data_IF_980790142011
#
_entry.id   IF_980790142011
#
_cell.length_a   1.000
_cell.length_b   1.000
_cell.length_c   1.000
_cell.angle_alpha   90.00
_cell.angle_beta   90.00
_cell.angle_gamma   90.00
#
_symmetry.space_group_name_H-M   'P 1'
#
loop_
_entity.id
_entity.type
_entity.pdbx_description
1 polymer ?
#
# COMPACT_ATOMS: atom_id res chain seq x y z
N UNK A 1 -6.76 -19.85 -0.57
CA UNK A 1 -7.34 -19.68 0.92
C UNK A 1 -8.69 -19.27 1.14
N UNK A 2 -8.79 -20.63 1.92
CA UNK A 2 -10.50 -20.46 2.83
C UNK A 2 -9.87 -19.83 4.29
N UNK A 3 -10.72 -18.59 4.57
CA UNK A 3 -10.03 -18.35 5.71
C UNK A 3 -10.12 -18.36 7.03
N UNK A 4 -9.55 -19.90 7.01
CA UNK A 4 -9.89 -21.44 8.08
C UNK A 4 -8.46 -21.77 7.92
N UNK A 5 -7.60 -21.25 6.78
CA UNK A 5 -6.24 -22.23 6.65
C UNK A 5 -5.14 -21.66 7.50
N UNK A 6 -4.44 -22.21 8.70
CA UNK A 6 -3.17 -22.16 9.12
C UNK A 6 -2.30 -21.01 8.54
N UNK A 7 -1.78 -19.88 8.19
CA UNK A 7 -1.07 -18.96 8.02
C UNK A 7 0.58 -19.44 8.20
N UNK A 8 0.54 -20.43 8.87
CA UNK A 8 1.87 -21.02 9.41
C UNK A 8 2.65 -22.38 9.35
N UNK A 9 1.54 -22.91 8.48
CA UNK A 9 1.47 -24.08 7.97
C UNK A 9 2.98 -24.56 6.89
N UNK A 10 3.79 -25.01 7.21
CA UNK A 10 5.07 -25.03 6.20
C UNK A 10 4.38 -26.05 4.91
N UNK A 11 3.25 -26.79 4.97
CA UNK A 11 2.85 -27.96 3.12
C UNK A 11 1.69 -26.70 2.78
N UNK A 12 1.62 -25.76 3.49
CA UNK A 12 0.46 -24.91 2.92
C UNK A 12 1.21 -24.51 1.40
N UNK A 13 0.89 -24.64 0.31
CA UNK A 13 1.59 -24.05 -0.80
C UNK A 13 0.56 -22.58 -0.80
N UNK A 14 1.42 -21.23 -0.98
CA UNK A 14 0.98 -19.81 -0.94
C UNK A 14 0.87 -19.85 -2.55
N UNK A 15 1.58 -20.69 -3.03
CA UNK A 15 1.09 -20.58 -4.77
C UNK A 15 0.37 -21.30 -5.68
N UNK A 16 -1.59 -21.07 -5.27
CA UNK A 16 -1.88 -22.00 -6.31
C UNK A 16 -1.26 -22.07 -7.61
N UNK A 17 -1.41 -23.32 -8.19
CA UNK A 17 -1.25 -23.36 -9.76
C UNK A 17 -2.37 -22.28 -10.66
N UNK A 18 -1.25 -21.11 -10.68
CA UNK A 18 -2.29 -20.15 -11.17
C UNK A 18 -1.53 -18.79 -11.06
N UNK A 19 -2.15 -17.90 -11.46
CA UNK A 19 -1.95 -16.63 -11.46
C UNK A 19 -2.22 -16.51 -9.58
N UNK A 20 -1.91 -15.30 -9.23
CA UNK A 20 -2.30 -14.53 -8.10
C UNK A 20 -3.97 -14.01 -7.97
N UNK A 21 -4.05 -13.90 -8.84
CA UNK A 21 -5.67 -13.54 -9.08
C UNK A 21 -6.64 -14.52 -9.23
N UNK A 22 -6.16 -15.92 -9.17
CA UNK A 22 -7.20 -16.99 -8.90
C UNK A 22 -8.05 -16.65 -10.53
N UNK A 23 -7.93 -16.60 -11.51
CA UNK A 23 -8.55 -16.76 -12.75
C UNK A 23 -7.64 -17.22 -13.83
N UNK A 24 -6.10 -16.88 -13.71
CA UNK A 24 -5.86 -17.49 -14.99
C UNK A 24 -4.81 -18.42 -14.70
N UNK A 25 -4.59 -19.87 -15.58
CA UNK A 25 -3.63 -20.27 -15.32
C UNK A 25 -2.23 -20.54 -15.06
N UNK A 26 -1.40 -19.15 -15.80
CA UNK A 26 -0.47 -18.56 -15.21
C UNK A 26 -0.14 -17.31 -14.32
N UNK A 27 1.05 -16.36 -14.23
CA UNK A 27 1.09 -15.13 -14.31
C UNK A 27 1.38 -14.56 -15.66
N UNK A 28 2.09 -15.33 -16.86
CA UNK A 28 2.18 -14.75 -17.91
C UNK A 28 0.54 -14.65 -18.41
N UNK A 29 -0.29 -15.57 -18.60
CA UNK A 29 -1.40 -15.67 -19.08
C UNK A 29 -2.51 -14.13 -18.61
N UNK A 30 -1.51 -14.23 -17.31
CA UNK A 30 -2.33 -12.84 -16.73
C UNK A 30 -1.74 -11.68 -17.13
N UNK A 31 -0.84 -11.47 -17.20
CA UNK A 31 0.48 -10.21 -17.75
C UNK A 31 -0.21 -9.91 -19.12
N UNK A 32 -0.26 -11.39 -19.98
CA UNK A 32 -0.99 -11.10 -21.32
C UNK A 32 -2.61 -10.42 -21.46
N UNK A 33 -3.34 -10.82 -20.40
CA UNK A 33 -4.76 -9.81 -20.25
C UNK A 33 -4.76 -8.89 -19.48
N UNK A 34 -3.60 -8.73 -19.28
CA UNK A 34 -3.21 -7.24 -18.42
C UNK A 34 -3.19 -5.98 -19.78
N UNK A 35 -2.23 -6.96 -20.77
CA UNK A 35 -1.74 -5.91 -21.92
C UNK A 35 -3.24 -5.86 -23.05
N UNK A 36 -4.13 -6.17 -22.78
CA UNK A 36 -5.47 -5.84 -23.44
C UNK A 36 -6.02 -4.76 -22.97
N UNK A 37 -6.41 -3.62 -23.27
CA UNK A 37 -6.86 -2.50 -22.53
C UNK A 37 -8.26 -2.25 -22.24
N UNK A 38 -9.06 -3.09 -23.79
CA UNK A 38 -10.44 -3.32 -23.53
C UNK A 38 -10.92 -4.32 -22.26
N UNK A 39 -9.87 -5.79 -22.15
CA UNK A 39 -10.42 -6.40 -21.22
C UNK A 39 -10.12 -5.76 -19.83
N UNK A 40 -8.79 -4.97 -19.85
CA UNK A 40 -8.42 -3.93 -18.25
C UNK A 40 -10.20 -2.91 -17.90
N UNK A 41 -10.59 -2.61 -19.11
CA UNK A 41 -11.93 -1.66 -18.88
C UNK A 41 -13.45 -2.35 -18.93
N UNK A 42 -13.31 -3.20 -19.59
CA UNK A 42 -14.17 -4.47 -18.97
C UNK A 42 -14.37 -5.06 -17.34
N UNK A 43 -13.10 -5.40 -16.93
CA UNK A 43 -12.94 -5.47 -15.52
C UNK A 43 -13.23 -4.39 -14.49
N UNK A 44 -12.68 -3.37 -14.56
CA UNK A 44 -12.88 -2.26 -14.32
C UNK A 44 -14.73 -1.59 -13.87
N UNK A 45 -14.99 -1.67 -14.93
CA UNK A 45 -16.33 -1.58 -14.87
C UNK A 45 -17.11 -2.58 -14.62
N UNK A 46 -17.24 -3.95 -14.61
CA UNK A 46 -17.89 -4.91 -13.95
C UNK A 46 -17.56 -5.00 -12.43
N UNK A 47 -16.31 -4.85 -11.58
CA UNK A 47 -15.95 -4.52 -10.70
C UNK A 47 -16.92 -3.12 -10.17
N UNK A 48 -17.12 -2.37 -10.35
CA UNK A 48 -17.61 -0.44 -10.20
C UNK A 48 -19.37 -1.31 -9.72
N UNK A 49 -19.85 -1.87 -10.99
CA UNK A 49 -21.37 -1.78 -11.22
C UNK A 49 -21.54 -3.02 -9.92
N UNK A 50 -20.54 -4.38 -9.45
CA UNK A 50 -20.76 -4.65 -8.36
C UNK A 50 -20.54 -4.34 -7.29
N UNK A 51 -19.83 -3.46 -7.11
CA UNK A 51 -19.50 -2.73 -5.63
C UNK A 51 -20.69 -1.59 -5.42
N UNK A 52 -21.22 -1.28 -6.47
CA UNK A 52 -22.54 -0.44 -6.86
C UNK A 52 -23.84 -1.00 -5.84
N UNK A 53 -23.64 -2.54 -6.22
CA UNK A 53 -25.02 -3.21 -6.70
C UNK A 53 -25.15 -3.45 -5.09
N UNK A 54 -24.07 -4.11 -4.73
CA UNK A 54 -23.92 -4.61 -3.41
C UNK A 54 -22.22 -3.92 -2.21
N UNK A 55 -22.66 -2.74 -2.17
CA UNK A 55 -21.58 -2.12 -1.23
C UNK A 55 -21.14 -2.46 -0.24
N UNK A 56 -21.99 -3.92 0.44
CA UNK A 56 -21.21 -4.32 1.79
C UNK A 56 -20.08 -5.54 1.28
N UNK A 57 -18.98 -5.28 1.44
CA UNK A 57 -17.82 -6.37 1.64
C UNK A 57 -18.10 -7.60 1.67
N UNK A 58 -18.74 -8.12 2.75
CA UNK A 58 -18.99 -9.55 3.21
C UNK A 58 -20.60 -10.10 2.31
N UNK A 59 -21.42 -9.09 2.44
CA UNK A 59 -22.39 -9.49 1.11
C UNK A 59 -21.97 -9.82 -0.03
N UNK A 60 -21.23 -8.79 -0.55
CA UNK A 60 -20.71 -9.27 -2.11
C UNK A 60 -19.59 -10.58 -2.21
N UNK A 61 -18.37 -10.88 -1.41
CA UNK A 61 -17.86 -11.64 -1.47
C UNK A 61 -18.76 -13.13 -0.88
N UNK A 62 -19.82 -13.28 0.31
CA UNK A 62 -20.68 -14.34 0.18
C UNK A 62 -21.38 -14.52 -1.03
N UNK A 63 -22.03 -13.57 -1.57
CA UNK A 63 -22.86 -13.78 -2.94
C UNK A 63 -22.04 -14.21 -4.33
N UNK A 64 -21.02 -13.74 -4.66
CA UNK A 64 -20.16 -14.14 -4.88
C UNK A 64 -19.47 -15.76 -5.24
N UNK A 65 -19.02 -16.12 -3.74
CA UNK A 65 -18.87 -17.47 -3.82
C UNK A 65 -20.29 -18.27 -3.71
N UNK A 66 -21.38 -17.83 -3.35
CA UNK A 66 -22.39 -18.75 -3.97
C UNK A 66 -22.95 -18.99 -5.18
N UNK A 67 -22.94 -18.26 -6.00
CA UNK A 67 -23.17 -18.17 -7.53
C UNK A 67 -22.12 -18.01 -8.60
N UNK A 68 -20.84 -18.04 -8.07
CA UNK A 68 -20.07 -17.33 -9.49
C UNK A 68 -20.04 -16.56 -9.80
N UNK A 69 -18.71 -15.56 -10.24
CA UNK A 69 -18.54 -14.12 -10.58
C UNK A 69 -19.47 -14.24 -12.00
N UNK A 70 -18.98 -14.95 -12.88
CA UNK A 70 -19.71 -15.62 -14.27
C UNK A 70 -21.54 -15.18 -14.78
N UNK A 71 -21.37 -16.37 -13.46
CA UNK A 71 -23.54 -16.00 -13.32
C UNK A 71 -23.82 -14.89 -12.58
N UNK A 72 -23.15 -14.16 -11.74
CA UNK A 72 -23.54 -12.88 -11.37
C UNK A 72 -23.31 -11.55 -12.57
N UNK A 73 -22.34 -11.68 -12.97
CA UNK A 73 -22.49 -10.99 -13.67
C UNK A 73 -23.68 -10.63 -14.94
N UNK A 74 -23.57 -12.32 -15.37
CA UNK A 74 -24.70 -12.49 -16.59
C UNK A 74 -26.04 -12.20 -15.98
N UNK A 75 -26.60 -12.43 -14.80
CA UNK A 75 -27.68 -12.11 -14.27
C UNK A 75 -27.91 -10.35 -13.99
N UNK A 76 -26.85 -9.85 -14.15
CA UNK A 76 -26.34 -8.18 -13.48
C UNK A 76 -26.90 -6.96 -15.25
N UNK A 77 -26.52 -8.14 -16.18
CA UNK A 77 -26.09 -7.60 -17.60
C UNK A 77 -27.75 -8.09 -17.56
N UNK A 78 -28.50 -8.16 -17.59
CA UNK A 78 -30.20 -8.73 -17.60
C UNK A 78 -30.56 -7.36 -17.22
N UNK A 79 -30.01 -6.59 -16.27
CA UNK A 79 -30.93 -5.78 -15.77
C UNK A 79 -30.25 -3.98 -15.74
N UNK A 80 -28.58 -4.38 -16.48
CA UNK A 80 -28.27 -2.90 -16.07
C UNK A 80 -26.96 -3.08 -17.66
N UNK A 81 -27.08 -2.45 -18.47
CA UNK A 81 -26.36 -2.17 -19.55
C UNK A 81 -25.39 -2.55 -20.01
N UNK A 82 -24.43 -3.21 -19.40
CA UNK A 82 -23.48 -3.55 -19.73
C UNK A 82 -22.46 -3.38 -20.69
N UNK A 83 -22.95 -3.24 -21.90
CA UNK A 83 -22.06 -3.19 -23.33
C UNK A 83 -22.09 -1.66 -23.05
N UNK A 84 -23.36 -1.03 -22.83
CA UNK A 84 -23.05 0.97 -22.97
C UNK A 84 -22.10 1.40 -21.87
N UNK A 85 -22.32 0.52 -20.64
CA UNK A 85 -21.63 1.01 -19.84
C UNK A 85 -19.65 0.37 -19.88
N UNK A 86 -19.19 -0.34 -20.92
CA UNK A 86 -18.16 -0.47 -21.62
C UNK A 86 -17.95 0.06 -22.05
N UNK A 87 -18.55 1.07 -23.08
CA UNK A 87 -18.22 2.08 -24.47
C UNK A 87 -18.06 3.11 -23.65
N UNK A 88 -19.01 3.51 -22.84
CA UNK A 88 -18.66 4.99 -21.57
C UNK A 88 -17.68 4.80 -20.81
N UNK A 89 -16.96 3.89 -20.85
CA UNK A 89 -16.07 3.80 -19.68
C UNK A 89 -14.28 3.61 -20.54
N UNK A 90 -14.92 3.24 -21.75
CA UNK A 90 -13.26 3.47 -23.09
C UNK A 90 -13.13 4.68 -23.08
N UNK A 91 -14.23 5.34 -23.73
CA UNK A 91 -14.16 6.58 -23.80
C UNK A 91 -13.35 7.28 -22.22
N UNK A 92 -12.24 8.18 -23.08
CA UNK A 92 -11.35 8.53 -22.08
C UNK A 92 -12.03 10.10 -22.12
N UNK A 93 -12.81 10.07 -20.68
CA UNK A 93 -13.29 11.18 -19.84
C UNK A 93 -12.46 12.75 -19.75
N UNK A 94 -12.97 13.40 -19.58
CA UNK A 94 -12.34 14.64 -18.90
C UNK A 94 -11.95 14.12 -17.39
N UNK A 95 -10.80 14.21 -16.95
CA UNK A 95 -10.45 14.47 -15.52
C UNK A 95 -11.36 15.47 -14.75
N UNK A 96 -11.74 14.68 -13.51
CA UNK A 96 -12.60 15.70 -12.59
C UNK A 96 -12.07 16.68 -11.85
N UNK A 97 -10.13 16.48 -11.70
CA UNK A 97 -9.35 17.67 -11.16
C UNK A 97 -7.94 17.28 -11.84
N UNK A 98 -7.31 18.16 -11.93
CA UNK A 98 -5.86 18.97 -12.41
C UNK A 98 -5.62 19.09 -11.73
N UNK A 99 -5.76 19.58 -10.89
CA UNK A 99 -4.40 20.27 -9.92
C UNK A 99 -4.43 19.69 -8.33
N UNK A 100 -3.15 18.94 -8.45
CA UNK A 100 -3.16 17.98 -7.32
C UNK A 100 -2.00 18.40 -6.50
N UNK A 101 -2.44 18.28 -5.30
CA UNK A 101 -1.64 18.25 -3.95
C UNK A 101 -0.93 17.01 -3.41
N UNK A 102 0.49 16.75 -3.84
CA UNK A 102 1.16 15.30 -3.34
C UNK A 102 2.14 15.70 -2.20
N UNK A 103 1.53 15.28 -0.64
CA UNK A 103 2.86 15.14 0.05
C UNK A 103 3.88 14.15 0.07
N UNK A 104 4.77 14.20 0.32
CA UNK A 104 5.86 13.70 0.64
C UNK A 104 6.75 13.82 1.96
N UNK A 105 7.61 12.64 1.75
CA UNK A 105 8.65 12.80 3.20
C UNK A 105 9.91 13.02 2.45
N UNK A 106 10.93 13.39 2.38
CA UNK A 106 12.49 13.83 1.37
C UNK A 106 13.39 12.84 1.30
N UNK A 107 13.23 11.34 1.31
CA UNK A 107 13.95 10.60 1.04
C UNK A 107 13.84 9.65 -0.07
N UNK A 108 14.97 8.94 -0.42
CA UNK A 108 15.21 8.00 -2.06
C UNK A 108 13.86 7.41 -1.96
N UNK A 109 12.75 6.78 -1.23
CA UNK A 109 11.84 6.22 -1.72
C UNK A 109 10.44 7.33 -2.00
N UNK A 110 10.71 8.53 -2.04
CA UNK A 110 10.02 9.73 -2.99
C UNK A 110 10.81 9.51 -4.42
N UNK A 111 11.56 9.39 -5.03
CA UNK A 111 11.74 9.89 -6.00
C UNK A 111 10.91 9.40 -6.92
N UNK A 112 10.04 8.60 -7.68
CA UNK A 112 9.12 8.35 -8.33
C UNK A 112 8.17 9.82 -8.45
N UNK A 113 7.43 9.96 -7.51
CA UNK A 113 6.59 11.19 -7.60
C UNK A 113 7.28 12.77 -7.50
N UNK A 114 8.80 12.63 -6.77
CA UNK A 114 9.04 14.09 -7.46
C UNK A 114 9.97 14.13 -8.72
N UNK A 115 10.23 12.90 -9.87
CA UNK A 115 10.72 12.81 -10.80
C UNK A 115 9.93 12.89 -12.00
N UNK A 116 8.31 12.56 -11.46
CA UNK A 116 7.67 12.86 -12.30
C UNK A 116 6.99 14.17 -12.90
N UNK A 117 7.71 15.05 -12.54
CA UNK A 117 7.23 16.33 -12.64
C UNK A 117 8.54 16.77 -13.87
N UNK A 118 9.77 16.85 -13.49
CA UNK A 118 10.58 17.24 -14.46
C UNK A 118 10.75 16.14 -15.66
N UNK A 119 10.54 14.97 -15.61
CA UNK A 119 10.46 13.92 -16.48
C UNK A 119 8.68 14.44 -17.00
N UNK A 120 8.29 14.99 -17.44
CA UNK A 120 6.79 15.31 -18.16
C UNK A 120 5.61 14.65 -18.08
N UNK A 121 6.12 13.23 -16.61
CA UNK A 121 4.92 12.45 -16.58
C UNK A 121 3.75 12.73 -16.13
N UNK A 122 3.69 14.05 -15.06
CA UNK A 122 2.35 14.76 -14.66
C UNK A 122 1.48 15.21 -15.96
N UNK A 123 2.08 16.36 -16.81
CA UNK A 123 1.81 17.07 -18.00
C UNK A 123 1.19 15.57 -18.88
N UNK A 124 1.65 14.99 -19.32
CA UNK A 124 1.66 13.83 -20.22
C UNK A 124 0.12 13.49 -20.20
N UNK A 125 -0.03 13.67 -18.60
CA UNK A 125 -1.64 13.13 -18.38
C UNK A 125 -2.61 14.08 -18.41
N UNK A 126 -2.42 15.30 -18.13
CA UNK A 126 -3.32 16.15 -18.06
C UNK A 126 -3.11 16.87 -16.64
N UNK A 127 -2.57 16.98 -15.77
CA UNK A 127 -1.95 16.77 -14.09
C UNK A 127 -1.15 17.75 -13.70
N UNK A 128 -1.55 19.28 -13.30
CA UNK A 128 -0.63 20.15 -12.62
C UNK A 128 -0.35 19.64 -11.09
N UNK A 129 0.75 19.07 -11.10
CA UNK A 129 1.25 18.79 -9.66
C UNK A 129 1.98 19.34 -8.88
N UNK A 130 1.31 20.04 -7.42
CA UNK A 130 2.22 20.47 -6.72
C UNK A 130 3.18 19.80 -5.13
N UNK A 131 3.96 19.63 -5.66
CA UNK A 131 5.01 18.95 -4.75
C UNK A 131 4.95 19.51 -3.39
N UNK A 132 4.77 18.75 -2.14
CA UNK A 132 4.12 19.15 -0.91
C UNK A 132 5.13 18.89 0.05
N UNK A 133 6.64 18.99 0.70
CA UNK A 133 7.54 18.36 1.33
C UNK A 133 6.71 18.70 2.65
N UNK A 134 6.96 17.42 3.77
CA UNK A 134 6.69 17.36 4.89
C UNK A 134 8.01 16.85 6.01
N UNK A 135 7.47 17.51 7.17
CA UNK A 135 8.81 17.02 8.46
C UNK A 135 8.65 15.97 8.42
N UNK A 136 7.48 14.97 9.01
CA UNK A 136 7.44 13.48 9.23
C UNK A 136 6.06 13.14 8.79
N UNK A 137 5.52 11.99 9.29
CA UNK A 137 4.94 11.16 8.73
C UNK A 137 3.79 11.30 10.04
N UNK A 138 4.11 11.86 11.18
CA UNK A 138 2.54 12.24 11.64
C UNK A 138 2.14 13.10 10.98
N UNK A 139 2.47 14.66 10.40
CA UNK A 139 2.32 15.78 9.48
C UNK A 139 1.42 15.26 8.32
N UNK A 140 2.51 14.33 7.83
CA UNK A 140 1.60 13.65 6.76
C UNK A 140 0.12 12.98 6.86
N UNK A 141 0.03 12.17 7.62
CA UNK A 141 -1.20 11.42 7.92
C UNK A 141 -1.99 12.48 7.94
N UNK A 142 -2.12 13.39 9.07
CA UNK A 142 -2.81 14.67 9.43
C UNK A 142 -3.52 15.25 8.18
N UNK A 143 -2.68 16.02 7.19
CA UNK A 143 -2.76 16.51 6.41
C UNK A 143 -3.58 15.59 5.22
N UNK A 144 -3.22 14.27 4.75
CA UNK A 144 -4.60 13.18 4.19
C UNK A 144 -5.61 13.29 4.76
N UNK A 145 -5.67 13.21 6.41
CA UNK A 145 -7.01 12.96 7.13
C UNK A 145 -7.99 14.72 6.53
N UNK A 146 -6.91 15.79 6.62
CA UNK A 146 -7.63 17.16 6.70
C UNK A 146 -8.02 17.22 5.29
N UNK A 147 -8.01 16.11 4.31
CA UNK A 147 -8.14 16.79 2.38
C UNK A 147 -6.93 17.53 2.20
N UNK A 148 -5.66 18.01 3.01
CA UNK A 148 -5.12 18.74 2.54
C UNK A 148 -4.47 18.66 1.49
N UNK A 149 -3.74 17.41 1.26
CA UNK A 149 -3.16 16.08 0.14
C UNK A 149 -4.02 15.57 -0.41
N UNK A 150 -4.20 15.68 -1.99
CA UNK A 150 -4.90 14.85 -2.94
C UNK A 150 -4.40 13.32 -2.76
N UNK A 151 -3.04 13.28 -3.05
CA UNK A 151 -2.69 12.18 -2.48
C UNK A 151 -1.27 12.01 -1.77
N UNK A 152 -0.72 11.44 -1.08
CA UNK A 152 0.84 11.21 -0.47
C UNK A 152 1.53 9.96 -0.61
N UNK A 153 2.49 9.69 -0.46
CA UNK A 153 3.43 9.47 -0.41
C UNK A 153 3.23 8.41 1.19
N UNK A 154 3.23 7.32 1.76
CA UNK A 154 3.14 6.81 2.93
C UNK A 154 4.05 5.62 3.09
N UNK A 155 3.88 5.60 4.51
CA UNK A 155 4.63 4.09 4.90
C UNK A 155 3.48 2.78 4.58
N UNK A 156 4.33 1.74 4.01
CA UNK A 156 3.19 0.97 3.66
C UNK A 156 2.07 -0.10 4.89
N UNK A 157 2.23 -0.02 6.03
CA UNK A 157 1.07 0.07 6.80
C UNK A 157 -0.14 1.17 7.63
N UNK A 158 0.73 2.56 6.53
CA UNK A 158 -0.05 3.70 7.42
C UNK A 158 -1.90 3.41 6.92
N UNK A 159 -1.74 3.28 5.17
CA UNK A 159 -3.08 3.11 4.59
C UNK A 159 -3.77 2.21 5.92
N UNK A 160 -3.49 1.40 6.04
CA UNK A 160 -4.31 -0.06 7.13
C UNK A 160 -4.09 0.74 8.15
N UNK A 161 -3.51 1.49 9.07
CA UNK A 161 -3.73 1.74 10.34
C UNK A 161 -4.98 3.02 10.02
N UNK A 162 -4.31 3.67 9.25
CA UNK A 162 -5.58 4.65 9.54
C UNK A 162 -7.11 4.62 8.61
N UNK A 163 -7.39 3.19 8.14
CA UNK A 163 -8.63 2.89 7.64
C UNK A 163 -9.06 1.96 8.61
N UNK A 164 -8.60 1.67 9.86
CA UNK A 164 -8.80 0.85 10.74
C UNK A 164 -9.17 1.90 11.88
N UNK A 165 -8.45 2.88 12.06
CA UNK A 165 -8.45 4.10 13.01
C UNK A 165 -7.63 3.47 14.13
N UNK A 166 -6.51 3.74 13.92
CA UNK A 166 -5.06 3.05 14.48
C UNK A 166 -4.41 4.22 14.75
N UNK A 167 -4.33 4.85 15.65
CA UNK A 167 -3.62 6.06 16.40
C UNK A 167 -4.07 7.54 15.64
N UNK A 168 -4.95 7.25 15.33
CA UNK A 168 -5.80 8.36 14.38
C UNK A 168 -7.41 8.34 14.31
N UNK A 169 -8.05 9.36 13.70
CA UNK A 169 -9.69 8.95 13.12
C UNK A 169 -9.42 7.82 12.03
N UNK A 170 -10.57 7.35 11.81
CA UNK A 170 -10.54 6.51 11.15
C UNK A 170 -11.34 6.94 9.51
N UNK A 171 -9.88 6.85 8.95
CA UNK A 171 -10.07 7.17 7.38
C UNK A 171 -9.87 6.15 6.67
N UNK A 172 -10.85 5.67 5.64
CA UNK A 172 -10.33 4.90 4.18
C UNK A 172 -9.39 5.32 3.40
N UNK A 173 -8.07 4.53 3.24
CA UNK A 173 -7.19 5.14 2.30
C UNK A 173 -6.94 4.12 1.02
N UNK A 174 -6.82 4.73 0.19
CA UNK A 174 -6.83 3.61 -0.76
C UNK A 174 -5.08 4.01 -1.44
N UNK A 175 -4.69 3.01 -1.73
CA UNK A 175 -3.18 2.19 -2.09
C UNK A 175 -3.25 2.40 -3.67
N UNK A 176 -2.72 3.54 -4.35
CA UNK A 176 -2.59 3.42 -5.76
C UNK A 176 -1.71 2.86 -5.78
N UNK A 177 -0.90 2.71 -5.37
CA UNK A 177 1.06 1.96 -5.88
C UNK A 177 2.20 2.00 -4.94
N UNK A 178 2.92 0.92 -5.03
CA UNK A 178 4.01 0.76 -4.26
C UNK A 178 5.08 1.43 -4.86
N UNK A 179 5.72 2.53 -4.48
CA UNK A 179 6.15 3.28 -4.90
C UNK A 179 8.01 2.46 -5.05
N UNK A 180 8.70 1.97 -4.43
CA UNK A 180 9.57 0.95 -4.08
C UNK A 180 9.30 -0.52 -3.28
N UNK A 181 10.57 -1.14 -3.38
CA UNK A 181 11.14 -2.30 -2.38
C UNK A 181 12.10 -2.01 -1.94
N UNK A 182 12.62 -2.79 -0.89
CA UNK A 182 14.03 -2.19 -0.34
C UNK A 182 14.23 -0.89 0.24
N UNK A 183 15.85 -0.81 0.05
CA UNK A 183 16.16 0.27 0.70
C UNK A 183 16.41 0.99 1.97
N UNK A 184 15.80 0.47 2.73
CA UNK A 184 15.85 0.55 4.58
C UNK A 184 16.95 -0.10 5.21
N UNK A 185 17.40 0.48 6.49
CA UNK A 185 18.67 -0.40 6.79
C UNK A 185 18.49 -0.08 8.56
N UNK A 186 18.75 -1.25 8.96
CA UNK A 186 19.49 -0.75 10.43
C UNK A 186 20.59 -0.38 10.24
N UNK A 187 21.04 0.82 11.36
CA UNK A 187 22.19 1.39 11.39
C UNK A 187 22.41 1.51 13.02
N UNK A 188 23.78 0.98 12.92
CA UNK A 188 24.52 1.58 14.66
C UNK A 188 25.38 2.65 14.67
N UNK A 189 25.21 3.33 15.71
CA UNK A 189 26.44 4.08 15.74
C UNK A 189 27.57 3.42 15.67
N UNK A 190 28.90 3.94 15.69
CA UNK A 190 30.43 3.18 15.68
C UNK A 190 30.82 2.89 16.73
N UNK A 191 30.52 3.22 18.05
CA UNK A 191 30.33 2.76 19.22
C UNK A 191 30.11 1.30 19.62
N UNK A 192 29.27 0.31 18.73
CA UNK A 192 28.85 -0.62 18.72
C UNK A 192 29.08 -1.76 17.50
N UNK A 193 30.48 -0.66 17.23
CA UNK A 193 30.97 -1.23 16.16
C UNK A 193 31.56 -3.17 15.94
N UNK A 194 31.60 -3.35 17.72
CA UNK A 194 31.84 -5.09 18.41
C UNK A 194 30.53 -6.01 18.36
N UNK A 195 29.77 -4.52 18.14
CA UNK A 195 28.54 -5.68 18.78
C UNK A 195 27.43 -5.95 17.51
N UNK A 196 28.05 -6.38 16.91
CA UNK A 196 27.44 -7.34 15.11
C UNK A 196 26.42 -8.48 15.26
N UNK A 197 26.36 -8.82 16.56
CA UNK A 197 25.71 -10.37 16.76
C UNK A 197 23.86 -9.31 17.29
N UNK A 198 23.17 -9.18 16.85
CA UNK A 198 21.73 -8.77 17.45
C UNK A 198 21.93 -9.33 18.97
N UNK A 199 22.26 -11.04 19.25
CA UNK A 199 21.92 -10.91 20.23
C UNK A 199 22.16 -10.34 21.31
N UNK A 200 23.39 -9.48 21.44
CA UNK A 200 23.90 -8.55 22.27
C UNK A 200 23.35 -7.37 22.52
N UNK A 201 21.72 -7.11 21.31
CA UNK A 201 21.39 -5.48 21.62
C UNK A 201 21.10 -5.07 23.03
N UNK A 202 20.16 -6.18 23.67
CA UNK A 202 19.53 -5.64 24.84
C UNK A 202 19.94 -4.49 25.50
N UNK A 203 18.75 -3.89 26.23
CA UNK A 203 19.05 -2.70 26.13
C UNK A 203 19.58 -1.35 24.96
N UNK A 204 20.07 -1.58 24.07
CA UNK A 204 19.82 -0.69 23.39
C UNK A 204 18.75 0.01 22.78
N UNK A 205 18.90 1.33 22.25
CA UNK A 205 17.41 2.45 21.65
C UNK A 205 17.50 2.21 20.48
N UNK A 206 16.30 2.13 19.77
CA UNK A 206 16.55 2.61 18.06
C UNK A 206 15.37 3.30 17.90
N UNK A 207 15.66 4.12 16.76
CA UNK A 207 15.01 5.25 16.66
C UNK A 207 14.24 4.42 15.49
N UNK A 208 13.06 4.60 15.37
CA UNK A 208 11.86 4.40 14.03
C UNK A 208 11.18 5.90 13.79
N UNK A 209 10.91 5.54 12.61
CA UNK A 209 10.36 6.97 11.50
C UNK A 209 8.87 7.08 12.32
N UNK A 210 7.88 6.43 12.50
CA UNK A 210 6.17 6.27 12.87
C UNK A 210 6.10 4.74 13.59
N UNK A 211 5.20 4.20 14.08
CA UNK A 211 4.78 3.32 15.05
C UNK A 211 4.64 2.55 13.68
N UNK A 212 3.50 3.11 12.91
CA UNK A 212 2.72 2.24 11.46
C UNK A 212 3.57 2.36 10.49
N UNK A 213 4.87 1.93 11.01
CA UNK A 213 5.84 1.89 9.78
C UNK A 213 6.46 0.32 9.25
N UNK A 214 6.91 0.61 8.39
CA UNK A 214 7.65 -0.92 7.81
C UNK A 214 9.08 -1.11 8.52
N UNK A 215 9.21 0.31 9.08
CA UNK A 215 10.53 0.12 9.70
C UNK A 215 10.62 -0.62 11.13
N UNK A 216 9.64 0.27 11.91
CA UNK A 216 9.20 -0.75 13.10
C UNK A 216 8.85 -2.39 12.90
N UNK A 217 7.75 -3.02 11.82
CA UNK A 217 7.94 -4.06 11.76
C UNK A 217 8.96 -5.32 11.29
N UNK A 218 9.91 -4.13 10.38
CA UNK A 218 11.55 -5.31 9.55
C UNK A 218 12.12 -5.21 11.21
N UNK A 219 12.08 -4.01 11.89
CA UNK A 219 13.10 -4.27 13.28
C UNK A 219 12.46 -5.33 14.76
N UNK A 220 11.38 -5.10 14.85
CA UNK A 220 10.63 -6.11 15.74
C UNK A 220 10.59 -7.75 15.22
N UNK A 221 10.76 -8.13 13.63
CA UNK A 221 10.75 -8.98 13.08
C UNK A 221 12.23 -9.59 13.81
N UNK A 222 13.24 -8.42 12.68
CA UNK A 222 14.33 -8.74 13.30
C UNK A 222 15.32 -9.32 14.69
N UNK A 223 14.71 -8.63 15.61
CA UNK A 223 15.26 -8.75 16.68
C UNK A 223 14.39 -10.15 17.65
N UNK A 224 13.41 -10.30 17.22
CA UNK A 224 12.68 -11.45 17.81
C UNK A 224 13.25 -12.68 16.74
N UNK A 225 13.77 -12.57 15.59
CA UNK A 225 14.89 -13.60 14.82
C UNK A 225 15.80 -13.96 15.80
N UNK A 226 16.07 -13.15 16.59
CA UNK A 226 17.59 -13.08 17.36
C UNK A 226 17.13 -13.37 19.28
N UNK A 227 15.85 -14.08 19.28
CA UNK A 227 15.57 -13.93 20.37
C UNK A 227 15.32 -12.86 21.33
N UNK A 228 15.22 -11.64 21.10
CA UNK A 228 15.22 -10.40 21.80
C UNK A 228 13.60 -9.93 21.77
N UNK A 229 13.35 -9.58 23.18
CA UNK A 229 11.38 -9.51 23.16
C UNK A 229 11.21 -7.59 22.26
N UNK A 230 11.06 -7.34 21.23
CA UNK A 230 11.02 -6.21 21.09
C UNK A 230 10.20 -4.89 22.05
N UNK A 231 9.68 -5.30 22.46
CA UNK A 231 8.83 -4.57 23.31
C UNK A 231 9.31 -4.55 25.31
N UNK A 232 10.39 -5.13 25.29
CA UNK A 232 11.39 -4.96 26.29
C UNK A 232 12.59 -5.64 26.52
N UNK A 233 12.95 -5.66 25.70
CA UNK A 233 14.52 -5.87 25.92
C UNK A 233 15.07 -4.58 24.90
N UNK A 234 14.48 -3.72 24.44
CA UNK A 234 15.17 -2.65 23.86
C UNK A 234 14.08 -1.47 23.85
N UNK A 235 14.13 0.04 23.63
CA UNK A 235 13.67 1.01 23.58
C UNK A 235 13.48 1.75 22.29
N UNK A 236 12.63 1.45 21.93
CA UNK A 236 11.74 2.33 20.45
C UNK A 236 11.69 3.58 20.71
N UNK A 237 12.36 4.19 20.08
CA UNK A 237 11.64 5.82 20.19
C UNK A 237 11.79 6.43 18.62
N UNK A 238 10.39 6.91 18.47
CA UNK A 238 9.64 7.61 17.01
C UNK A 238 10.58 9.10 16.91
N UNK A 239 11.19 9.49 15.86
CA UNK A 239 11.57 10.63 15.13
C UNK A 239 11.57 10.91 14.16
N UNK A 240 11.47 11.76 13.57
CA UNK A 240 11.17 11.80 11.62
C UNK A 240 12.72 11.84 11.37
N UNK A 241 12.90 10.98 10.16
CA UNK A 241 13.82 10.75 9.42
C UNK A 241 15.07 11.54 9.10
N UNK A 242 14.89 12.64 9.18
CA UNK A 242 15.94 13.63 8.86
C UNK A 242 16.76 13.52 10.29
N UNK A 243 15.88 13.62 11.47
CA UNK A 243 16.70 13.81 12.46
C UNK A 243 17.33 12.38 12.94
N UNK A 244 17.27 11.33 12.63
CA UNK A 244 17.95 9.94 12.90
C UNK A 244 19.38 10.29 12.75
N UNK A 245 19.98 10.65 11.92
CA UNK A 245 21.20 11.09 11.57
C UNK A 245 22.33 11.63 12.99
N UNK A 246 21.16 12.70 13.41
CA UNK A 246 21.87 13.81 13.94
C UNK A 246 21.93 13.36 15.78
N UNK A 247 20.71 12.10 15.84
CA UNK A 247 20.58 11.51 17.09
C UNK A 247 21.80 10.30 17.08
N UNK A 248 21.98 9.60 16.37
CA UNK A 248 23.01 8.39 16.40
C UNK A 248 24.44 9.12 16.55
N UNK A 249 24.54 10.64 16.32
CA UNK A 249 25.61 11.18 16.77
C UNK A 249 25.69 11.65 18.61
N UNK A 250 24.81 11.76 18.99
CA UNK A 250 24.50 12.02 20.33
C UNK A 250 25.23 10.38 21.60
#
# INVERSE_FOLDING_TARGET
MSGFDNPFDPDTTLHRAGCSCGRHHSQADHDAAMQNEDARVSRVVESAVMRGLFPDDQLRRNFLRAVGAGTAMAAISTLFPMGAAKALAAEKGKLEKTDLKIGFVPITCATPIIMAGPMGFYEREGLNVSLQKTAGWAVVRDKVQNKEYDASHLLSPMPLAMSLGLGSAKQAVDVATIQNINGQAITLHLKHKDKLNPKDWKGMKFGLPFDYSIHNLLLRYFLAEHGLDPDKDVELRMMPPPDMVANLRA
#
